data_IF_297990004240
#
_entry.id   IF_297990004240
#
_cell.length_a   1.000
_cell.length_b   1.000
_cell.length_c   1.000
_cell.angle_alpha   90.00
_cell.angle_beta   90.00
_cell.angle_gamma   90.00
#
_symmetry.space_group_name_H-M   'P 1'
#
loop_
_entity.id
_entity.type
_entity.pdbx_description
1 polymer ?
#
# COMPACT_ATOMS: atom_id res chain seq x y z
N UNK A 1 -14.96 3.97 5.19
CA UNK A 1 -14.19 4.27 3.73
C UNK A 1 -12.98 4.22 4.41
N UNK A 2 -11.98 4.67 3.35
CA UNK A 2 -10.60 4.42 4.12
C UNK A 2 -10.08 5.61 3.85
N UNK A 3 -9.40 6.58 4.74
CA UNK A 3 -8.86 7.76 4.79
C UNK A 3 -7.86 8.16 3.95
N UNK A 4 -7.45 9.67 3.87
CA UNK A 4 -6.00 9.32 2.83
C UNK A 4 -4.94 9.58 3.26
N UNK A 5 -4.25 8.51 2.78
CA UNK A 5 -2.95 8.11 3.49
C UNK A 5 -3.26 6.94 4.19
N UNK A 6 -4.68 6.10 4.03
CA UNK A 6 -4.79 4.95 4.83
C UNK A 6 -3.59 3.88 4.09
N UNK A 7 -2.80 2.61 4.82
CA UNK A 7 -2.63 1.72 4.48
C UNK A 7 -3.56 0.27 4.09
N UNK A 8 -4.14 0.35 3.34
CA UNK A 8 -4.50 -0.94 2.45
C UNK A 8 -3.78 -2.09 2.81
N UNK A 9 -4.27 -2.46 3.19
CA UNK A 9 -2.95 -4.42 3.65
C UNK A 9 -4.22 -5.54 3.29
N UNK A 10 -4.03 -6.58 3.00
CA UNK A 10 -4.90 -7.62 2.90
C UNK A 10 -5.58 -7.86 4.17
N UNK A 11 -4.49 -7.79 5.40
CA UNK A 11 -5.20 -7.99 6.71
C UNK A 11 -6.79 -7.05 6.56
N UNK A 12 -6.22 -5.37 6.37
CA UNK A 12 -7.38 -4.43 6.93
C UNK A 12 -8.58 -5.24 6.16
N UNK A 13 -8.01 -5.74 4.87
CA UNK A 13 -9.41 -5.20 3.97
C UNK A 13 -9.99 -6.93 4.10
N UNK A 14 -9.34 -7.81 5.26
CA UNK A 14 -10.22 -9.03 5.87
C UNK A 14 -10.96 -8.31 6.63
N UNK A 15 -10.10 -7.47 7.93
CA UNK A 15 -11.50 -7.17 9.08
C UNK A 15 -12.11 -5.94 8.68
N UNK A 16 -12.07 -5.35 7.93
CA UNK A 16 -13.12 -4.28 7.35
C UNK A 16 -14.41 -5.07 6.42
N UNK A 17 -14.32 -6.39 5.70
CA UNK A 17 -14.93 -7.24 5.73
C UNK A 17 -14.84 -6.89 3.74
N UNK A 18 -14.46 -6.52 3.33
CA UNK A 18 -14.58 -6.17 1.94
C UNK A 18 -14.13 -7.13 1.27
N UNK A 19 -12.86 -8.12 1.52
CA UNK A 19 -12.72 -8.95 1.46
C UNK A 19 -12.72 -10.29 1.93
N UNK A 20 -14.05 -10.64 2.14
CA UNK A 20 -14.66 -11.65 3.13
C UNK A 20 -13.97 -13.10 2.48
N UNK A 21 -13.53 -14.00 3.40
CA UNK A 21 -13.25 -15.12 2.61
C UNK A 21 -11.92 -15.75 2.75
N UNK A 22 -11.46 -16.84 2.67
CA UNK A 22 -10.02 -17.57 2.15
C UNK A 22 -9.92 -17.23 0.62
N UNK A 23 -8.73 -16.17 0.96
CA UNK A 23 -8.26 -16.14 -0.48
C UNK A 23 -6.56 -16.06 -0.39
N UNK A 24 -6.04 -17.03 -1.68
CA UNK A 24 -4.52 -17.45 -1.61
C UNK A 24 -3.52 -16.48 -2.38
N UNK A 25 -4.36 -15.32 -3.16
CA UNK A 25 -4.05 -13.96 -3.63
C UNK A 25 -4.52 -12.95 -3.77
N UNK A 26 -4.41 -11.64 -3.88
CA UNK A 26 -5.07 -10.45 -3.84
C UNK A 26 -4.64 -9.68 -4.76
N UNK A 27 -5.52 -9.19 -5.96
CA UNK A 27 -5.09 -8.63 -7.48
C UNK A 27 -6.13 -7.48 -7.59
N UNK A 28 -5.49 -6.08 -7.48
CA UNK A 28 -5.50 -5.00 -7.25
C UNK A 28 -6.47 -4.47 -9.31
N UNK A 29 -7.61 -4.43 -8.95
CA UNK A 29 -8.03 -3.61 -10.42
C UNK A 29 -8.23 -2.12 -10.16
N UNK A 30 -8.08 -2.03 -11.51
CA UNK A 30 -8.24 -0.47 -11.77
C UNK A 30 -9.86 0.02 -12.05
N UNK A 31 -10.59 -0.56 -11.61
CA UNK A 31 -11.78 -0.28 -11.80
C UNK A 31 -12.59 0.82 -10.54
N UNK A 32 -13.34 2.00 -11.36
CA UNK A 32 -13.36 3.10 -10.61
C UNK A 32 -12.39 4.37 -10.28
N UNK A 33 -12.71 5.77 -9.79
CA UNK A 33 -11.92 6.16 -9.60
C UNK A 33 -11.47 6.68 -8.19
N UNK A 34 -9.73 6.70 -7.41
CA UNK A 34 -9.22 6.98 -6.95
C UNK A 34 -8.87 8.60 -7.05
N UNK A 35 -9.17 9.37 -5.36
CA UNK A 35 -9.35 10.84 -5.31
C UNK A 35 -8.73 10.65 -4.17
N UNK A 36 -8.02 10.21 -3.38
CA UNK A 36 -7.24 9.82 -2.36
C UNK A 36 -5.95 9.21 -2.59
N UNK A 37 -4.89 9.47 -2.16
CA UNK A 37 -3.56 9.30 -2.08
C UNK A 37 -3.91 7.53 -1.15
N UNK A 38 -3.70 6.48 -1.01
CA UNK A 38 -3.51 5.50 -0.20
C UNK A 38 -2.23 4.73 -0.76
N UNK A 39 -2.02 3.99 0.09
CA UNK A 39 -0.62 2.92 0.35
C UNK A 39 -1.15 1.84 0.04
N UNK A 40 -1.15 0.87 -0.92
CA UNK A 40 -1.78 -0.33 -1.55
C UNK A 40 -0.93 -1.56 -1.15
N UNK A 41 -1.64 -2.50 -0.80
CA UNK A 41 0.07 -3.42 -0.40
C UNK A 41 -1.40 -5.22 -0.75
N UNK A 42 -0.47 -5.42 -2.03
CA UNK A 42 -1.30 -6.67 -2.63
C UNK A 42 -0.32 -7.74 -3.42
N UNK A 43 -0.93 -9.03 -3.70
CA UNK A 43 0.25 -9.58 -4.57
C UNK A 43 0.48 -9.06 -5.82
N UNK A 44 -1.19 -8.66 -6.80
CA UNK A 44 -0.77 -7.97 -8.07
C UNK A 44 -1.55 -7.01 -8.18
N UNK A 45 -0.68 -6.54 -8.97
CA UNK A 45 -1.74 -4.82 -9.66
C UNK A 45 -1.89 -5.20 -10.81
N UNK A 46 -2.69 -4.85 -11.82
CA UNK A 46 -3.33 -4.47 -12.79
C UNK A 46 -2.42 -3.26 -13.44
N UNK A 47 -2.21 -3.32 -14.38
CA UNK A 47 -1.77 -1.47 -15.54
C UNK A 47 -2.32 -0.59 -14.91
N UNK A 48 -4.15 -0.71 -15.08
CA UNK A 48 -4.62 0.60 -14.83
C UNK A 48 -4.73 1.27 -13.58
N UNK A 49 -4.54 -0.37 -12.60
CA UNK A 49 -4.68 0.16 -11.40
C UNK A 49 -3.42 0.87 -10.58
N UNK A 50 -2.32 0.56 -11.29
CA UNK A 50 -0.81 1.02 -10.68
C UNK A 50 -0.47 2.54 -11.20
N UNK A 51 -1.10 2.55 -12.49
CA UNK A 51 -1.27 4.34 -12.65
C UNK A 51 -2.49 4.91 -12.16
N UNK A 52 -3.92 4.73 -11.66
CA UNK A 52 -4.57 5.54 -11.19
C UNK A 52 -3.88 5.94 -9.57
N UNK A 53 -3.32 4.67 -8.19
CA UNK A 53 -3.03 4.84 -7.29
C UNK A 53 -1.51 5.84 -7.81
N UNK A 54 -0.75 5.81 -8.45
CA UNK A 54 0.48 7.16 -8.72
C UNK A 54 -0.17 7.92 -8.94
N UNK A 55 -1.02 8.02 -10.19
CA UNK A 55 -1.55 9.45 -10.55
C UNK A 55 -2.34 10.26 -9.01
N UNK A 56 -3.01 9.91 -8.31
CA UNK A 56 -3.71 9.93 -6.97
C UNK A 56 -2.60 10.21 -5.89
N UNK A 57 -1.37 10.02 -6.08
CA UNK A 57 -0.24 10.35 -5.15
C UNK A 57 -0.01 8.72 -4.28
N UNK A 58 -0.86 8.46 -4.35
CA UNK A 58 -0.70 6.87 -3.52
C UNK A 58 0.65 6.03 -3.77
N UNK A 59 0.82 5.28 -3.58
CA UNK A 59 2.09 3.68 -2.95
C UNK A 59 1.28 2.92 -3.60
N UNK A 60 2.01 1.54 -4.33
CA UNK A 60 1.82 0.38 -4.53
C UNK A 60 2.85 -0.18 -3.91
N UNK A 61 2.58 -1.39 -3.51
CA UNK A 61 3.44 -2.75 -2.32
C UNK A 61 2.98 -3.68 -2.73
N UNK A 62 4.19 -4.38 -3.40
CA UNK A 62 4.00 -5.75 -3.52
C UNK A 62 4.49 -6.87 -2.35
N UNK A 63 3.43 -7.34 -1.99
CA UNK A 63 3.45 -8.34 -0.73
C UNK A 63 3.56 -9.54 -1.49
N UNK A 64 4.51 -10.43 -0.80
CA UNK A 64 4.76 -11.63 -1.27
C UNK A 64 3.90 -12.36 -0.30
N UNK A 65 3.24 -13.65 0.06
CA UNK A 65 2.20 -14.31 0.67
C UNK A 65 3.50 -14.46 1.92
N UNK A 66 2.87 -15.26 2.96
CA UNK A 66 3.49 -14.25 4.29
C UNK A 66 4.24 -15.22 4.60
N UNK A 67 5.56 -14.21 5.11
CA UNK A 67 7.02 -14.88 5.52
C UNK A 67 6.52 -13.73 6.75
N UNK A 68 6.31 -14.26 8.08
CA UNK A 68 6.73 -13.47 9.26
C UNK A 68 7.51 -12.51 9.28
N UNK A 69 7.99 -11.52 9.84
CA UNK A 69 8.87 -10.29 10.33
C UNK A 69 9.07 -9.47 9.64
N UNK A 70 8.39 -8.16 10.19
CA UNK A 70 8.95 -6.95 10.57
C UNK A 70 10.61 -6.56 9.12
N UNK A 71 10.31 -6.49 8.28
CA UNK A 71 11.68 -5.83 7.83
C UNK A 71 11.68 -4.64 7.66
N UNK A 72 12.22 -3.57 8.58
CA UNK A 72 12.74 -2.52 8.46
C UNK A 72 11.91 -1.33 8.79
N UNK A 73 11.30 -1.07 10.17
CA UNK A 73 11.37 0.03 10.42
C UNK A 73 12.36 0.83 9.90
N UNK A 74 12.23 2.05 8.71
CA UNK A 74 12.69 3.78 8.48
C UNK A 74 13.51 3.59 10.14
N UNK A 75 15.36 3.24 9.64
CA UNK A 75 16.03 4.08 10.16
C UNK A 75 16.07 5.40 9.97
N UNK A 76 15.21 6.31 10.14
CA UNK A 76 15.05 7.61 10.72
C UNK A 76 16.22 8.10 11.78
N UNK A 77 17.53 8.54 11.50
CA UNK A 77 18.07 9.74 12.01
C UNK A 77 19.44 9.81 11.76
N UNK A 78 19.41 10.68 10.53
CA UNK A 78 20.57 12.01 10.72
C UNK A 78 20.30 12.89 9.92
N UNK A 79 19.57 13.51 10.32
CA UNK A 79 19.56 15.14 11.16
C UNK A 79 20.72 15.79 10.26
N UNK A 80 20.46 16.72 9.02
CA UNK A 80 21.07 18.01 8.92
C UNK A 80 22.90 17.47 8.98
N UNK A 81 23.17 17.27 7.57
CA UNK A 81 24.53 17.88 7.22
C UNK A 81 24.57 19.08 6.74
N UNK A 82 24.55 20.23 7.80
CA UNK A 82 24.65 21.77 7.63
C UNK A 82 25.58 21.80 7.30
N UNK A 83 25.40 22.72 6.29
CA UNK A 83 26.47 23.78 5.41
C UNK A 83 27.75 24.06 6.27
N UNK A 84 28.86 24.48 5.56
CA UNK A 84 29.56 25.13 6.32
C UNK A 84 30.69 25.03 7.43
N UNK A 85 31.58 25.62 7.97
CA UNK A 85 32.49 26.56 7.20
C UNK A 85 33.30 25.84 6.11
#
# INVERSE_FOLDING_TARGET
AFEAGADVTPELLRTSGVAKGIWHELKILGDGEISKSLSVSAHRFSKQAREKILAAGGSVSEVPGPAALVKGQKKVRNTEQSASP
#
